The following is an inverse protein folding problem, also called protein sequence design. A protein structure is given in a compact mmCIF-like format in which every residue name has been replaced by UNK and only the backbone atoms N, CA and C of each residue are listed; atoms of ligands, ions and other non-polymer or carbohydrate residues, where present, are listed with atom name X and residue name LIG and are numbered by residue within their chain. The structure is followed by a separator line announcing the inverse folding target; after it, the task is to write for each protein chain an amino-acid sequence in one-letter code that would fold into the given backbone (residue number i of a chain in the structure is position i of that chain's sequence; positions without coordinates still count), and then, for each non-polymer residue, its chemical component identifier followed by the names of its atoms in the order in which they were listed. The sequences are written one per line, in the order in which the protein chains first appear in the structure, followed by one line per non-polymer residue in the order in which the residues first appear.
data_IF_165684372760
#
_entry.id   IF_165684372760
#
_cell.length_a   1.000
_cell.length_b   1.000
_cell.length_c   1.000
_cell.angle_alpha   90.00
_cell.angle_beta   90.00
_cell.angle_gamma   90.00
#
_symmetry.space_group_name_H-M   'P 1'
#
loop_
_entity.id
_entity.type
_entity.pdbx_description
1 polymer ?
#
# COMPACT_ATOMS: atom_id res chain seq x y z
N UNK A 1 25.97 -3.44 -0.80
CA UNK A 1 24.99 -2.13 -1.47
C UNK A 1 24.23 -3.41 -2.01
N UNK A 2 22.49 -3.26 -1.73
CA UNK A 2 22.00 -3.86 -2.96
C UNK A 2 21.86 -3.20 -4.17
N UNK A 3 21.86 -3.94 -5.18
CA UNK A 3 21.26 -3.15 -6.41
C UNK A 3 19.79 -2.70 -6.23
N UNK A 4 19.50 -1.46 -6.70
CA UNK A 4 18.43 -0.95 -7.51
C UNK A 4 16.89 -2.31 -7.15
N UNK A 5 17.45 -3.11 -8.20
CA UNK A 5 16.40 -4.44 -8.36
C UNK A 5 16.05 -5.39 -7.24
N UNK A 6 17.40 -5.49 -5.93
CA UNK A 6 17.31 -6.43 -4.93
C UNK A 6 16.48 -5.72 -4.05
N UNK A 7 16.34 -4.46 -3.45
CA UNK A 7 15.55 -3.63 -2.88
C UNK A 7 13.85 -3.87 -3.51
N UNK A 8 13.21 -3.67 -4.41
CA UNK A 8 12.26 -4.02 -5.44
C UNK A 8 11.46 -5.11 -5.15
N UNK A 9 12.31 -6.09 -5.24
CA UNK A 9 12.47 -7.68 -5.20
C UNK A 9 12.26 -8.11 -3.70
N UNK A 10 12.88 -7.47 -2.53
CA UNK A 10 12.70 -7.73 -1.43
C UNK A 10 11.63 -6.99 -0.47
N UNK A 11 10.85 -5.82 -1.35
CA UNK A 11 9.76 -5.27 -1.08
C UNK A 11 8.33 -5.73 -1.54
N UNK A 12 8.54 -5.97 -2.52
CA UNK A 12 7.55 -7.46 -3.43
C UNK A 12 7.38 -8.71 -2.57
N UNK A 13 8.12 -9.25 -2.09
CA UNK A 13 8.68 -10.53 -1.29
C UNK A 13 7.97 -10.21 0.20
N UNK A 14 7.85 -9.50 0.91
CA UNK A 14 7.24 -8.95 2.26
C UNK A 14 6.02 -8.38 1.81
N UNK A 15 5.61 -7.70 1.08
CA UNK A 15 4.15 -7.90 0.65
C UNK A 15 3.28 -8.93 0.36
N UNK A 16 3.96 -9.99 -0.24
CA UNK A 16 3.95 -11.62 -0.58
C UNK A 16 3.63 -12.17 0.30
N UNK A 17 4.46 -12.22 1.26
CA UNK A 17 4.35 -12.93 2.90
C UNK A 17 3.32 -12.00 4.06
N UNK A 18 3.33 -11.13 3.49
CA UNK A 18 2.23 -9.92 4.36
C UNK A 18 1.05 -10.65 3.94
N UNK A 19 0.28 -10.90 2.71
CA UNK A 19 -0.62 -11.06 2.14
C UNK A 19 -0.79 -12.90 2.02
N UNK A 20 -0.03 -13.95 2.40
CA UNK A 20 -0.10 -15.21 2.64
C UNK A 20 -1.04 -15.70 3.24
N UNK A 21 -2.10 -16.66 2.58
CA UNK A 21 -2.62 -17.11 3.35
C UNK A 21 -3.96 -16.38 3.73
N UNK A 22 -4.13 -15.26 3.49
CA UNK A 22 -5.21 -14.10 3.96
C UNK A 22 -6.47 -13.92 2.52
N UNK A 23 -7.22 -13.87 2.83
CA UNK A 23 -8.14 -13.02 1.51
C UNK A 23 -7.90 -11.70 1.22
N UNK A 24 -6.75 -11.49 -0.06
CA UNK A 24 -6.32 -10.34 -0.13
C UNK A 24 -6.40 -9.35 -1.75
N UNK A 25 -7.57 -10.37 -2.21
CA UNK A 25 -7.61 -9.39 -3.46
C UNK A 25 -8.41 -8.25 -3.21
N UNK A 26 -9.77 -8.42 -2.79
CA UNK A 26 -10.11 -6.54 -2.49
C UNK A 26 -9.42 -6.44 -1.92
N UNK A 27 -8.77 -6.32 -0.90
CA UNK A 27 -7.37 -5.61 -0.21
C UNK A 27 -6.38 -4.94 -1.61
N UNK A 28 -6.16 -5.42 -2.04
CA UNK A 28 -5.23 -5.24 -2.92
C UNK A 28 -5.50 -4.56 -4.18
N UNK A 29 -6.61 -4.52 -4.53
CA UNK A 29 -7.40 -4.10 -5.75
C UNK A 29 -7.87 -2.46 -5.18
N UNK A 30 -8.24 -2.47 -3.84
CA UNK A 30 -8.87 -1.07 -3.60
C UNK A 30 -7.48 -0.21 -3.03
N UNK A 31 -6.27 -0.88 -2.90
CA UNK A 31 -5.11 -0.18 -2.71
C UNK A 31 -4.50 0.55 -3.54
N UNK A 32 -4.68 -0.73 -4.86
CA UNK A 32 -3.99 0.04 -5.90
C UNK A 32 -5.13 0.84 -6.96
N UNK A 33 -6.59 1.17 -6.64
CA UNK A 33 -7.60 1.79 -7.11
C UNK A 33 -7.13 3.21 -6.61
N UNK A 34 -7.54 3.44 -5.55
CA UNK A 34 -6.35 4.77 -4.96
C UNK A 34 -5.45 5.30 -5.30
N UNK A 35 -4.49 4.34 -5.93
CA UNK A 35 -2.88 4.81 -6.27
C UNK A 35 -3.24 5.31 -7.44
N UNK A 36 -3.96 4.80 -8.46
CA UNK A 36 -4.19 5.04 -9.92
C UNK A 36 -4.81 6.19 -9.84
N UNK A 37 -6.08 6.28 -9.02
CA UNK A 37 -6.58 7.39 -9.14
C UNK A 37 -6.03 8.72 -8.37
N UNK A 38 -4.97 8.17 -7.46
CA UNK A 38 -4.16 9.81 -7.01
C UNK A 38 -3.19 10.04 -8.01
N UNK A 39 -2.16 8.95 -8.67
CA UNK A 39 -1.54 9.11 -10.09
C UNK A 39 -2.05 9.92 -11.15
N UNK A 40 -2.98 9.70 -11.12
CA UNK A 40 -3.55 10.46 -12.31
C UNK A 40 -4.50 11.45 -12.04
N UNK A 41 -4.82 12.04 -10.76
CA UNK A 41 -5.27 13.17 -10.18
C UNK A 41 -3.77 14.24 -10.46
N UNK A 42 -2.99 13.76 -10.01
CA UNK A 42 -1.83 14.63 -9.61
C UNK A 42 -0.25 14.23 -9.93
N UNK A 43 0.18 15.04 -10.98
CA UNK A 43 0.57 14.73 -11.86
C UNK A 43 2.58 14.80 -11.07
N UNK A 44 2.37 15.96 -9.77
CA UNK A 44 3.57 16.26 -9.52
C UNK A 44 3.66 15.19 -8.33
N UNK A 45 5.02 14.34 -8.78
CA UNK A 45 5.13 12.64 -8.00
C UNK A 45 5.25 12.93 -6.68
N UNK A 46 6.17 14.21 -6.00
CA UNK A 46 6.22 14.51 -4.50
C UNK A 46 4.97 14.57 -4.02
N UNK A 47 4.02 15.54 -4.38
CA UNK A 47 2.45 15.68 -3.92
C UNK A 47 1.50 14.74 -4.06
N UNK A 48 1.82 13.76 -5.41
CA UNK A 48 1.13 12.67 -5.23
C UNK A 48 1.08 11.48 -3.99
N UNK A 49 2.69 11.23 -3.81
CA UNK A 49 3.22 10.41 -2.79
C UNK A 49 2.60 11.41 -1.07
N UNK A 50 2.79 12.53 -1.05
CA UNK A 50 2.14 13.25 -0.03
C UNK A 50 0.34 12.88 0.37
N UNK A 51 -0.19 13.02 -0.35
CA UNK A 51 -1.62 13.27 -0.72
C UNK A 51 -2.29 11.91 -0.25
N UNK A 52 -1.48 10.80 -1.29
CA UNK A 52 -1.44 9.29 -0.73
C UNK A 52 -1.41 8.70 0.09
N UNK A 53 -0.09 9.14 1.06
CA UNK A 53 0.08 8.78 2.41
C UNK A 53 -1.38 9.61 3.81
N UNK A 54 -1.32 10.67 2.88
CA UNK A 54 -2.80 11.27 3.88
C UNK A 54 -4.41 10.63 3.67
N UNK A 55 -4.65 10.35 2.31
CA UNK A 55 -5.70 9.44 2.00
C UNK A 55 -5.33 7.90 3.01
N UNK A 56 -4.40 7.34 2.72
CA UNK A 56 -4.12 6.27 3.54
C UNK A 56 -4.42 6.38 4.87
N UNK A 57 -3.85 7.55 5.62
CA UNK A 57 -4.16 7.79 6.73
C UNK A 57 -5.22 7.71 7.27
N UNK A 58 -5.66 8.53 6.33
CA UNK A 58 -7.36 8.95 6.59
C UNK A 58 -8.03 7.60 6.24
N UNK A 59 -8.48 6.77 5.89
CA UNK A 59 -9.07 5.59 5.55
C UNK A 59 -8.75 4.38 6.58
N UNK A 60 -7.52 4.50 7.06
CA UNK A 60 -7.33 3.64 8.30
C UNK A 60 -7.75 4.17 9.60
N UNK A 61 -8.35 5.11 9.36
CA UNK A 61 -8.92 6.08 11.09
C UNK A 61 -10.77 6.50 10.41
N UNK A 62 -11.15 5.90 9.48
CA UNK A 62 -12.15 5.85 8.80
C UNK A 62 -13.04 4.67 8.88
N UNK A 63 -14.50 4.86 9.33
CA UNK A 63 -15.46 3.67 9.29
C UNK A 63 -15.79 3.32 7.99
N UNK A 64 -15.30 3.74 6.82
CA UNK A 64 -15.95 4.07 5.38
C UNK A 64 -15.47 2.96 4.89
N UNK A 65 -14.58 1.83 5.28
CA UNK A 65 -14.00 0.54 4.93
C UNK A 65 -14.84 -0.09 5.17
N UNK A 66 -15.41 0.14 6.47
CA UNK A 66 -16.62 -0.90 6.56
C UNK A 66 -18.13 -1.33 5.11
N UNK A 67 -18.07 -0.10 4.24
CA UNK A 67 -18.85 0.13 3.76
C UNK A 67 -18.33 -0.20 2.00
N UNK A 68 -16.75 -0.67 1.90
CA UNK A 68 -16.11 -0.78 0.61
C UNK A 68 -15.75 -2.50 1.18
N UNK A 69 -15.57 -3.00 2.49
CA UNK A 69 -14.92 -4.06 2.56
C UNK A 69 -15.79 -5.05 3.16
N UNK A 70 -15.74 -6.66 3.20
CA UNK A 70 -16.11 -7.88 4.24
C UNK A 70 -15.19 -7.47 5.25
N UNK A 71 -15.95 -7.63 6.22
CA UNK A 71 -15.16 -7.60 8.13
C UNK A 71 -13.57 -8.08 7.90
N UNK A 72 -13.24 -9.50 7.28
CA UNK A 72 -12.25 -10.18 7.52
C UNK A 72 -11.04 -8.99 6.41
N UNK A 73 -11.70 -8.37 5.38
CA UNK A 73 -10.29 -8.09 4.53
C UNK A 73 -10.56 -6.32 5.02
N UNK A 74 -11.54 -6.27 6.40
CA UNK A 74 -10.86 -4.48 6.74
C UNK A 74 -10.12 -5.22 7.95
N UNK A 75 -9.79 -5.92 8.37
CA UNK A 75 -8.48 -6.43 9.70
C UNK A 75 -7.54 -6.42 8.75
N UNK A 76 -7.62 -7.09 7.65
CA UNK A 76 -6.29 -7.07 6.66
C UNK A 76 -5.68 -6.02 6.07
N UNK A 77 -6.78 -5.02 5.97
CA UNK A 77 -6.84 -3.60 5.16
C UNK A 77 -5.98 -2.73 6.31
N UNK A 78 -6.84 -2.53 7.53
CA UNK A 78 -6.46 -1.67 8.51
C UNK A 78 -4.43 -2.39 9.10
N UNK A 79 -4.88 -3.83 9.09
CA UNK A 79 -3.29 -4.27 9.54
C UNK A 79 -2.57 -3.84 7.99
N UNK A 80 -2.36 -3.76 6.87
CA UNK A 80 -1.31 -3.39 6.29
C UNK A 80 -0.80 -2.14 5.92
N UNK A 81 -2.03 -1.38 6.17
CA UNK A 81 -1.77 0.24 6.34
C UNK A 81 -0.90 0.31 7.94
N UNK A 82 -1.21 0.22 9.13
CA UNK A 82 -0.94 0.14 10.30
C UNK A 82 0.19 -0.62 10.60
N UNK A 83 0.18 -1.93 10.62
CA UNK A 83 1.68 -2.71 11.10
C UNK A 83 2.66 -2.89 10.18
N UNK A 84 2.45 -2.95 8.82
CA UNK A 84 2.68 -3.48 7.92
C UNK A 84 3.44 -2.24 7.29
N UNK A 85 2.66 -1.22 6.76
CA UNK A 85 3.45 0.45 6.11
C UNK A 85 3.72 1.15 7.10
N UNK A 86 3.21 1.15 8.58
CA UNK A 86 3.51 2.12 9.49
C UNK A 86 2.82 3.06 8.78
N UNK A 87 2.02 3.60 8.16
CA UNK A 87 0.93 4.84 8.17
C UNK A 87 1.16 5.86 9.35
N UNK A 88 1.48 6.33 9.40
CA UNK A 88 1.63 8.00 10.55
C UNK A 88 1.56 8.92 10.06
N UNK A 89 0.94 9.87 11.15
CA UNK A 89 1.35 11.47 11.03
C UNK A 89 1.91 11.79 12.00
N UNK A 90 2.94 13.13 12.04
CA UNK A 90 3.23 14.08 12.77
C UNK A 90 3.36 15.20 12.67
N UNK A 91 2.79 15.64 13.62
CA UNK A 91 2.29 17.33 13.18
C UNK A 91 1.48 17.42 12.58
N UNK A 92 1.60 17.75 11.47
CA UNK A 92 1.10 17.59 9.88
C UNK A 92 1.65 16.89 8.62
N UNK A 93 2.06 16.50 9.12
CA UNK A 93 2.89 15.60 8.28
C UNK A 93 2.81 14.03 8.02
N UNK A 94 2.28 13.23 6.94
CA UNK A 94 1.95 11.79 7.25
C UNK A 94 3.01 11.26 6.42
N UNK A 95 3.56 9.98 7.08
CA UNK A 95 4.44 9.60 6.72
C UNK A 95 4.20 7.44 6.38
N UNK A 96 5.25 6.95 5.68
CA UNK A 96 5.34 5.86 5.93
C UNK A 96 6.49 5.50 6.71
N UNK A 97 6.15 4.60 8.07
CA UNK A 97 7.18 4.06 8.46
C UNK A 97 7.88 3.28 8.28
N UNK A 98 7.58 2.51 7.77
CA UNK A 98 8.44 1.10 7.02
C UNK A 98 9.04 1.37 6.51
N UNK A 99 10.66 1.21 6.73
CA UNK A 99 11.91 2.48 5.99
C UNK A 99 11.95 1.27 4.86
N UNK A 100 11.69 0.47 4.40
CA UNK A 100 11.84 -0.34 2.95
C UNK A 100 11.17 0.53 2.21
N UNK A 101 9.95 0.96 2.58
CA UNK A 101 8.76 1.25 1.79
C UNK A 101 8.98 2.49 1.71
N UNK A 102 9.33 3.64 2.73
CA UNK A 102 9.81 4.72 2.92
C UNK A 102 10.10 5.58 1.57
N UNK A 103 11.42 4.68 1.36
CA UNK A 103 12.37 4.85 0.33
C UNK A 103 11.54 4.49 -1.08
N UNK A 104 10.29 4.26 -1.02
CA UNK A 104 9.84 3.67 -2.61
C UNK A 104 9.78 4.85 -3.38
N UNK A 105 9.64 4.84 -4.12
CA UNK A 105 9.30 6.53 -4.99
C UNK A 105 7.64 5.96 -5.59
N UNK A 106 6.03 6.60 -5.52
CA UNK A 106 4.89 6.43 -6.33
C UNK A 106 5.02 5.20 -7.25
N UNK A 107 5.54 5.33 -7.67
CA UNK A 107 5.54 4.16 -9.24
C UNK A 107 6.14 3.34 -8.73
N UNK A 108 7.25 3.15 -8.09
CA UNK A 108 7.96 2.17 -7.39
C UNK A 108 7.15 1.33 -6.68
N UNK A 109 6.41 1.87 -5.67
CA UNK A 109 4.92 1.15 -4.40
C UNK A 109 4.16 0.73 -6.07
N UNK A 110 3.53 1.70 -6.32
CA UNK A 110 2.32 1.24 -7.51
C UNK A 110 2.79 -0.25 -8.24
N UNK A 111 3.67 -0.42 -9.09
CA UNK A 111 4.62 -1.35 -9.30
C UNK A 111 4.70 -2.41 -8.71
N UNK A 112 5.14 -2.65 -7.73
CA UNK A 112 5.29 -4.05 -6.71
C UNK A 112 4.00 -4.22 -6.48
N UNK A 113 2.90 -3.36 -6.10
CA UNK A 113 1.61 -4.07 -5.93
C UNK A 113 0.89 -4.55 -7.07
N UNK A 114 1.19 -4.12 -8.33
CA UNK A 114 0.34 -4.51 -9.48
C UNK A 114 1.19 -5.87 -9.64
N UNK A 115 2.03 -6.38 -9.40
CA UNK A 115 3.36 -7.19 -9.68
C UNK A 115 2.53 -8.58 -8.53
N UNK A 116 2.45 -8.01 -7.55
CA UNK A 116 1.85 -8.98 -5.85
C UNK A 116 0.41 -9.37 -6.60
N UNK A 117 -0.10 -8.64 -6.87
CA UNK A 117 -1.69 -9.10 -7.41
C UNK A 117 -1.65 -9.84 -8.71
N UNK A 118 -0.77 -9.73 -9.56
CA UNK A 118 -0.85 -10.85 -10.71
C UNK A 118 0.03 -12.45 -9.63
N UNK A 119 0.95 -12.29 -9.31
CA UNK A 119 1.75 -13.50 -7.93
C UNK A 119 0.58 -13.84 -7.97
N UNK A 120 -0.11 -13.41 -7.22
CA UNK A 120 -1.02 -13.97 -6.25
C UNK A 120 -2.47 -14.38 -6.75
N UNK A 121 -2.87 -14.00 -8.01
CA UNK A 121 -3.59 -14.81 -8.87
C UNK A 121 -3.15 -16.36 -9.72
N UNK A 122 -2.13 -15.96 -9.59
CA UNK A 122 -1.51 -17.42 -10.34
C UNK A 122 -1.05 -18.58 -9.61
N UNK A 123 -1.34 -18.43 -8.11
CA UNK A 123 -1.04 -19.12 -7.23
C UNK A 123 -2.01 -19.47 -6.00
N UNK A 124 -2.98 -18.17 -6.60
CA UNK A 124 -4.01 -18.58 -5.61
C UNK A 124 -5.25 -19.73 -6.08
#
# INVERSE_FOLDING_TARGET
MYGRDDRLDNCKQMILDFFKGKNSTGVLDLIIDIYQDIIYAEPNEKAAKEKLVRVLYSLQNSNILHTLLEEDSIEVFSSFLKDFLDIGQESNNYYIGNKEFAQLDIYELQNILIEVKILSAIHG
#
